data_IF_695213782132
#
_entry.id   IF_695213782132
#
_cell.length_a   1.000
_cell.length_b   1.000
_cell.length_c   1.000
_cell.angle_alpha   90.00
_cell.angle_beta   90.00
_cell.angle_gamma   90.00
#
_symmetry.space_group_name_H-M   'P 1'
#
loop_
_entity.id
_entity.type
_entity.pdbx_description
1 polymer ?
#
# COMPACT_ATOMS: atom_id res chain seq x y z
N UNK A 1 10.74 -3.46 3.99
CA UNK A 1 12.35 -4.27 2.72
C UNK A 1 11.51 -6.04 2.24
N UNK A 2 10.85 -6.70 1.45
CA UNK A 2 11.12 -7.79 1.26
C UNK A 2 12.45 -8.40 1.62
N UNK A 3 11.79 -9.28 2.52
CA UNK A 3 12.97 -10.29 2.09
C UNK A 3 13.61 -11.42 1.19
N UNK A 4 14.20 -11.03 0.38
CA UNK A 4 14.66 -11.97 -0.49
C UNK A 4 15.34 -13.50 -0.35
N UNK A 5 16.07 -13.38 0.81
CA UNK A 5 16.81 -14.62 1.14
C UNK A 5 15.75 -15.65 1.79
N UNK A 6 14.66 -15.06 2.09
CA UNK A 6 13.48 -16.08 2.75
C UNK A 6 13.54 -17.79 1.73
N UNK A 7 14.11 -18.43 1.89
CA UNK A 7 13.68 -19.85 1.16
C UNK A 7 14.46 -19.90 0.00
N UNK A 8 15.36 -18.92 -0.27
CA UNK A 8 17.05 -19.21 -1.16
C UNK A 8 18.04 -19.47 -0.86
N UNK A 9 18.81 -19.85 -1.43
CA UNK A 9 20.38 -19.86 -1.02
C UNK A 9 21.06 -18.62 -1.36
N UNK A 10 22.04 -18.27 -1.07
CA UNK A 10 22.95 -17.00 -1.48
C UNK A 10 23.38 -17.09 -3.36
N UNK A 11 22.96 -18.50 -3.41
CA UNK A 11 23.87 -18.38 -4.85
C UNK A 11 22.30 -17.97 -5.87
N UNK A 12 21.36 -18.44 -5.40
CA UNK A 12 20.52 -18.09 -6.28
C UNK A 12 19.08 -16.33 -6.09
N UNK A 13 20.02 -15.54 -5.40
CA UNK A 13 19.59 -14.23 -5.35
C UNK A 13 20.81 -13.56 -6.12
N UNK A 14 19.52 -12.60 -7.19
CA UNK A 14 20.51 -11.97 -7.65
C UNK A 14 21.33 -10.62 -7.03
N UNK A 15 22.05 -10.10 -7.31
CA UNK A 15 22.79 -8.68 -6.50
C UNK A 15 21.64 -7.57 -6.72
N UNK A 16 21.86 -6.96 -5.79
CA UNK A 16 21.15 -5.61 -5.99
C UNK A 16 20.86 -4.50 -6.92
N UNK A 17 22.43 -4.52 -6.79
CA UNK A 17 23.30 -3.77 -7.91
C UNK A 17 23.88 -5.21 -8.91
N UNK A 18 23.64 -4.53 -10.23
CA UNK A 18 22.76 -3.56 -11.18
C UNK A 18 21.24 -3.37 -10.72
N UNK A 19 20.83 -4.97 -11.01
CA UNK A 19 19.82 -5.41 -11.73
C UNK A 19 18.21 -4.75 -10.77
N UNK A 20 18.18 -4.47 -9.48
CA UNK A 20 17.30 -3.72 -8.55
C UNK A 20 17.17 -2.74 -8.70
N UNK A 21 18.49 -1.56 -8.59
CA UNK A 21 18.66 -0.25 -9.29
C UNK A 21 18.48 0.46 -10.77
N UNK A 22 18.26 -0.83 -11.47
CA UNK A 22 17.63 -0.69 -12.97
C UNK A 22 16.25 -0.88 -12.84
N UNK A 23 15.92 -1.73 -12.44
CA UNK A 23 14.06 -2.10 -12.25
C UNK A 23 13.75 -0.68 -11.58
N UNK A 24 14.13 -0.19 -10.14
CA UNK A 24 13.84 1.36 -9.47
C UNK A 24 13.45 2.16 -10.91
N UNK A 25 14.92 2.60 -11.43
CA UNK A 25 15.18 3.80 -12.17
C UNK A 25 14.19 3.24 -13.49
N UNK A 26 13.67 2.30 -14.28
CA UNK A 26 12.67 2.00 -15.33
C UNK A 26 11.36 2.62 -14.61
N UNK A 27 10.96 1.86 -13.37
CA UNK A 27 9.55 2.34 -12.60
C UNK A 27 9.62 3.58 -12.82
N UNK A 28 10.61 4.42 -11.74
CA UNK A 28 10.60 6.02 -11.91
C UNK A 28 10.02 6.69 -12.68
N UNK A 29 11.29 6.38 -13.75
CA UNK A 29 10.99 7.04 -15.51
C UNK A 29 9.86 6.43 -16.04
N UNK A 30 9.22 5.39 -15.95
CA UNK A 30 7.74 5.24 -16.32
C UNK A 30 6.61 6.28 -15.58
N UNK A 31 6.69 6.22 -14.30
CA UNK A 31 6.04 7.33 -13.69
C UNK A 31 6.17 8.79 -14.39
N UNK A 32 7.12 8.99 -14.07
CA UNK A 32 7.43 10.63 -14.69
C UNK A 32 7.09 10.42 -16.13
N UNK A 33 7.02 9.97 -17.01
CA UNK A 33 6.30 9.59 -18.38
C UNK A 33 4.84 9.46 -18.40
N UNK A 34 4.43 8.86 -17.49
CA UNK A 34 2.96 8.90 -16.90
C UNK A 34 2.30 10.46 -16.59
N UNK A 35 3.49 10.94 -15.57
CA UNK A 35 2.76 12.15 -14.52
C UNK A 35 2.79 13.42 -15.92
N UNK A 36 4.06 13.27 -16.92
CA UNK A 36 3.89 14.54 -17.97
C UNK A 36 2.93 14.37 -18.60
N UNK A 37 2.69 13.15 -19.45
CA UNK A 37 1.20 12.71 -20.05
C UNK A 37 -0.05 12.61 -19.42
N UNK A 38 -0.01 13.42 -18.45
CA UNK A 38 -1.47 13.19 -17.55
C UNK A 38 -1.48 15.22 -17.04
N UNK A 39 0.03 15.53 -16.85
CA UNK A 39 -0.06 16.83 -16.94
C UNK A 39 -0.33 18.07 -18.36
N UNK A 40 0.26 16.95 -19.02
CA UNK A 40 -0.38 17.37 -20.84
C UNK A 40 -1.50 17.57 -21.52
N UNK A 41 -2.00 16.25 -21.26
CA UNK A 41 -3.16 15.64 -22.23
C UNK A 41 -4.28 15.71 -20.83
N UNK A 42 -4.11 15.71 -19.84
CA UNK A 42 -4.84 15.57 -18.91
C UNK A 42 -4.61 16.89 -18.06
N UNK A 43 -4.79 18.28 -18.39
CA UNK A 43 -4.94 19.43 -17.79
C UNK A 43 -6.01 19.43 -16.30
N UNK A 44 -6.70 18.56 -15.71
CA UNK A 44 -7.67 18.00 -14.76
C UNK A 44 -7.89 19.63 -14.71
N UNK A 45 -9.01 20.25 -15.25
CA UNK A 45 -9.01 21.22 -14.00
C UNK A 45 -9.98 20.30 -13.11
N UNK A 46 -8.96 20.14 -11.58
CA UNK A 46 -9.87 19.71 -10.95
C UNK A 46 -11.10 19.70 -9.93
N UNK A 47 -11.86 21.30 -10.95
CA UNK A 47 -13.22 21.75 -10.76
C UNK A 47 -14.72 20.33 -11.39
N UNK A 48 -13.41 18.85 -11.55
CA UNK A 48 -14.51 18.30 -12.13
C UNK A 48 -15.02 17.76 -10.96
N UNK A 49 -14.68 17.40 -9.90
CA UNK A 49 -15.59 17.04 -8.40
C UNK A 49 -15.80 18.19 -7.88
N UNK A 50 -17.63 18.10 -7.96
CA UNK A 50 -17.75 19.72 -7.20
C UNK A 50 -17.41 18.80 -5.34
N UNK A 51 -16.42 19.76 -5.61
CA UNK A 51 -15.62 19.82 -3.74
C UNK A 51 -15.46 21.38 -3.19
N UNK A 52 -15.16 21.85 -2.47
CA UNK A 52 -15.03 22.91 -1.80
C UNK A 52 -13.72 23.09 -2.02
N UNK A 53 -13.22 24.70 -2.62
CA UNK A 53 -12.08 25.20 -2.72
C UNK A 53 -10.83 24.76 -1.83
N UNK A 54 -11.52 24.32 -0.58
CA UNK A 54 -10.63 24.94 0.70
C UNK A 54 -10.07 22.89 0.92
N UNK A 55 -10.56 21.85 0.25
CA UNK A 55 -10.38 20.57 0.28
C UNK A 55 -9.46 20.11 -0.43
N UNK A 56 -8.17 19.27 -0.48
CA UNK A 56 -7.13 18.96 -1.40
C UNK A 56 -8.23 17.65 -2.10
N UNK A 57 -8.03 17.55 -2.99
CA UNK A 57 -8.96 16.20 -3.66
C UNK A 57 -8.70 14.76 -3.16
N UNK A 58 -7.55 14.55 -2.27
CA UNK A 58 -6.88 13.62 -1.29
C UNK A 58 -8.07 13.63 -0.11
N UNK A 59 -8.17 14.81 0.05
CA UNK A 59 -9.37 14.84 1.68
C UNK A 59 -10.43 14.64 0.98
N UNK A 60 -10.90 14.37 0.08
CA UNK A 60 -12.40 14.17 -0.67
C UNK A 60 -13.17 13.19 0.53
N UNK A 61 -12.56 12.13 0.53
CA UNK A 61 -13.12 11.01 1.73
C UNK A 61 -13.21 11.18 3.11
N UNK A 62 -12.34 11.84 3.96
CA UNK A 62 -12.84 12.53 4.83
C UNK A 62 -13.78 13.53 4.80
N UNK A 63 -13.42 14.19 4.36
CA UNK A 63 -14.88 15.16 3.80
C UNK A 63 -16.19 15.18 3.87
N UNK A 64 -16.53 14.18 3.21
CA UNK A 64 -17.73 13.30 3.35
C UNK A 64 -18.09 12.73 4.00
N UNK A 65 -17.15 11.82 4.61
CA UNK A 65 -17.14 11.09 6.17
C UNK A 65 -17.78 12.24 7.19
N UNK A 66 -16.81 13.51 7.40
CA UNK A 66 -17.18 14.62 8.25
C UNK A 66 -18.80 15.05 8.27
N UNK A 67 -19.24 15.06 6.87
CA UNK A 67 -20.66 15.33 6.60
C UNK A 67 -21.80 14.45 7.41
N UNK A 68 -21.13 12.88 7.40
CA UNK A 68 -22.56 11.92 7.29
C UNK A 68 -21.52 12.02 9.36
N UNK A 69 -20.89 12.28 9.82
CA UNK A 69 -20.58 11.91 10.97
C UNK A 69 -20.90 13.05 12.42
N UNK A 70 -21.04 14.40 11.47
CA UNK A 70 -21.40 15.77 11.97
C UNK A 70 -20.49 15.73 13.97
N UNK A 71 -19.79 15.31 13.92
CA UNK A 71 -18.93 15.03 15.00
C UNK A 71 -17.31 15.19 14.91
N UNK A 72 -16.55 16.10 15.12
CA UNK A 72 -15.36 16.18 15.00
C UNK A 72 -14.38 14.97 16.01
N UNK A 73 -14.55 15.35 17.28
CA UNK A 73 -14.52 14.31 18.45
C UNK A 73 -14.13 12.80 17.49
N UNK A 74 -15.79 12.05 17.10
CA UNK A 74 -15.82 10.74 16.34
C UNK A 74 -14.61 10.77 15.42
N UNK A 75 -14.92 11.98 14.21
CA UNK A 75 -14.18 11.66 13.18
C UNK A 75 -12.38 11.37 13.28
N UNK A 76 -12.43 12.64 14.29
CA UNK A 76 -10.87 12.02 14.97
C UNK A 76 -10.37 10.66 15.17
N UNK A 77 -11.26 10.56 16.20
CA UNK A 77 -10.99 9.00 16.60
C UNK A 77 -11.29 7.76 15.83
N UNK A 78 -12.36 8.05 14.46
CA UNK A 78 -12.15 6.82 13.72
C UNK A 78 -10.50 7.02 12.82
N UNK A 79 -10.52 8.24 12.28
CA UNK A 79 -9.13 8.38 11.64
C UNK A 79 -7.63 7.66 12.05
N UNK A 80 -7.56 7.76 13.76
CA UNK A 80 -6.64 8.23 14.52
C UNK A 80 -6.64 5.95 14.73
N UNK A 81 -8.06 5.55 14.57
CA UNK A 81 -8.12 4.34 14.96
C UNK A 81 -7.44 3.90 13.28
N UNK A 82 -8.00 3.87 12.32
CA UNK A 82 -7.83 3.42 11.17
C UNK A 82 -6.20 2.99 10.72
N UNK A 83 -5.40 4.57 11.50
CA UNK A 83 -3.82 4.85 11.50
C UNK A 83 -3.62 3.54 12.25
N UNK A 84 -4.28 3.51 13.51
CA UNK A 84 -3.22 2.33 14.38
C UNK A 84 -3.48 1.09 13.61
N UNK A 85 -4.61 0.69 13.00
CA UNK A 85 -4.96 -0.57 12.41
C UNK A 85 -3.67 -1.07 11.39
N UNK A 86 -3.47 0.55 10.97
CA UNK A 86 -2.76 0.12 9.63
C UNK A 86 -0.92 -0.24 9.69
N UNK A 87 -0.83 0.55 10.85
CA UNK A 87 0.52 0.78 11.55
C UNK A 87 0.53 -1.11 12.35
N UNK A 88 -0.49 -1.54 13.04
CA UNK A 88 -0.42 -2.55 13.69
C UNK A 88 -0.67 -3.95 12.74
N UNK A 89 -0.67 -3.54 11.66
CA UNK A 89 -1.56 -4.94 10.15
C UNK A 89 -0.37 -5.41 10.61
N UNK A 90 1.09 -5.62 10.31
CA UNK A 90 2.06 -6.44 10.00
C UNK A 90 2.31 -7.23 11.58
N UNK A 91 1.85 -6.76 12.43
CA UNK A 91 1.77 -7.63 13.53
C UNK A 91 0.63 -8.76 13.78
N UNK A 92 -0.47 -8.21 12.55
CA UNK A 92 -1.70 -8.82 13.16
C UNK A 92 -1.15 -9.92 12.26
N UNK A 93 -1.20 -9.91 10.96
CA UNK A 93 -0.34 -10.72 9.50
C UNK A 93 0.27 -11.85 10.31
N UNK A 94 0.96 -10.69 11.37
CA UNK A 94 2.50 -12.11 12.14
C UNK A 94 1.26 -13.17 12.79
N UNK A 95 0.81 -12.55 13.80
CA UNK A 95 -0.33 -13.57 14.41
C UNK A 95 -0.84 -14.75 14.09
N UNK A 96 -1.65 -14.01 12.86
CA UNK A 96 -2.12 -15.16 11.88
C UNK A 96 -1.31 -15.88 11.32
N UNK A 97 -0.27 -15.98 10.79
CA UNK A 97 0.38 -16.73 9.80
C UNK A 97 0.96 -17.61 11.07
N UNK A 98 1.79 -17.05 12.43
CA UNK A 98 1.72 -18.24 13.23
C UNK A 98 0.99 -18.70 14.34
N UNK A 99 -0.25 -18.89 13.88
CA UNK A 99 -1.33 -19.24 14.59
C UNK A 99 -0.82 -21.16 14.39
N UNK A 100 -1.28 -21.55 15.37
CA UNK A 100 -0.25 -23.14 15.36
C UNK A 100 -1.35 -23.91 14.66
N UNK A 101 -2.77 -23.40 15.08
CA UNK A 101 -3.90 -24.05 13.97
C UNK A 101 -3.59 -23.94 13.00
N UNK A 102 -3.40 -23.04 12.03
CA UNK A 102 -3.08 -22.99 10.90
C UNK A 102 -1.76 -23.36 10.31
N UNK A 103 -0.72 -24.05 10.89
CA UNK A 103 0.57 -24.42 10.64
C UNK A 103 0.19 -26.20 9.80
N UNK A 104 -1.20 -26.80 10.63
CA UNK A 104 -1.27 -28.08 10.36
C UNK A 104 -1.91 -27.83 8.92
N UNK A 105 -2.48 -27.07 8.09
CA UNK A 105 -3.16 -27.45 7.06
C UNK A 105 -2.05 -27.35 5.93
N UNK A 106 -0.28 -26.67 6.20
CA UNK A 106 0.69 -26.53 5.41
C UNK A 106 1.14 -27.81 5.05
N UNK A 107 1.20 -28.57 5.68
CA UNK A 107 2.19 -30.08 6.06
C UNK A 107 1.14 -31.69 5.57
N UNK A 108 0.68 -31.15 4.94
CA UNK A 108 -0.32 -32.11 3.47
C UNK A 108 0.00 -32.11 2.48
N UNK A 109 1.34 -31.35 2.10
CA UNK A 109 1.52 -31.71 0.67
C UNK A 109 2.83 -32.54 0.78
N UNK A 110 2.84 -33.82 0.35
CA UNK A 110 4.26 -35.13 -0.17
C UNK A 110 4.64 -34.40 -0.91
N UNK A 111 5.72 -34.12 -1.43
CA UNK A 111 6.60 -34.17 -2.41
C UNK A 111 6.58 -35.43 -2.72
N UNK A 112 5.81 -36.11 -4.04
CA UNK A 112 6.10 -37.22 -4.67
C UNK A 112 7.06 -37.07 -5.81
N UNK A 113 8.45 -38.01 -5.19
CA UNK A 113 9.43 -38.67 -5.95
C UNK A 113 8.93 -40.02 -6.71
#
# INVERSE_FOLDING_TARGET
MKDYTQGRTPEMLEPFFPNEMFRYIIVSCFLLVVECIAVVFLPLPFSLIEKPDYVPWFGLPFYELHKYLQNDILLIFLMVFCALFLVSWPFLENALRYNPKNKLSLKRIPANE
#
